data_IF_721227198514
#
_entry.id   IF_721227198514
#
_cell.length_a   1.000
_cell.length_b   1.000
_cell.length_c   1.000
_cell.angle_alpha   90.00
_cell.angle_beta   90.00
_cell.angle_gamma   90.00
#
_symmetry.space_group_name_H-M   'P 1'
#
loop_
_entity.id
_entity.type
_entity.pdbx_description
1 polymer ?
#
# COMPACT_ATOMS: atom_id res chain seq x y z
N UNK A 1 -10.64 10.63 5.78
CA UNK A 1 -11.02 9.07 5.86
C UNK A 1 -12.31 9.29 5.27
N UNK A 2 -12.65 8.49 4.24
CA UNK A 2 -13.68 8.12 3.92
C UNK A 2 -15.18 7.21 5.01
N UNK A 3 -15.99 7.51 4.75
CA UNK A 3 -17.04 6.95 5.44
C UNK A 3 -17.32 5.40 4.80
N UNK A 4 -17.61 4.09 5.78
CA UNK A 4 -18.14 2.95 5.21
C UNK A 4 -18.85 2.52 5.76
N UNK A 5 -19.55 1.86 4.76
CA UNK A 5 -20.26 0.95 5.34
C UNK A 5 -20.80 -0.55 5.02
N UNK A 6 -22.36 -1.36 5.25
CA UNK A 6 -22.24 -2.25 5.51
C UNK A 6 -22.04 -3.27 3.99
N UNK A 7 -21.53 -2.75 3.15
CA UNK A 7 -21.40 -3.41 1.99
C UNK A 7 -19.62 -2.87 1.64
N UNK A 8 -18.58 -2.75 2.29
CA UNK A 8 -17.63 -2.81 2.17
C UNK A 8 -16.95 -4.36 2.94
N UNK A 9 -16.21 -4.86 2.17
CA UNK A 9 -15.58 -6.73 2.60
C UNK A 9 -14.68 -6.43 1.74
N UNK A 10 -13.75 -6.73 3.13
CA UNK A 10 -12.04 -6.86 3.88
C UNK A 10 -11.78 -8.22 3.26
N UNK A 11 -11.22 -8.39 2.02
CA UNK A 11 -10.32 -9.39 1.68
C UNK A 11 -8.70 -9.37 1.71
N UNK A 12 -8.12 -10.80 2.48
CA UNK A 12 -6.71 -10.64 2.34
C UNK A 12 -6.05 -11.09 0.88
N UNK A 13 -5.26 -10.62 0.63
CA UNK A 13 -4.47 -10.64 -0.50
C UNK A 13 -2.78 -11.25 -0.30
N UNK A 14 -2.52 -12.62 -0.11
CA UNK A 14 -1.68 -13.75 -0.13
C UNK A 14 -0.57 -13.61 -1.16
N UNK A 15 -1.04 -12.65 -2.17
CA UNK A 15 0.65 -12.78 -3.72
C UNK A 15 1.08 -11.75 -3.12
N UNK A 16 1.09 -10.91 -2.26
CA UNK A 16 1.68 -9.45 -2.53
C UNK A 16 3.24 -9.89 -1.08
N UNK A 17 4.19 -9.65 -1.60
CA UNK A 17 5.11 -10.14 -0.16
C UNK A 17 5.15 -9.10 0.72
N UNK A 18 5.30 -10.10 1.76
CA UNK A 18 5.62 -9.48 3.21
C UNK A 18 6.33 -8.46 3.53
N UNK A 19 5.72 -7.28 4.27
CA UNK A 19 6.71 -6.44 4.87
C UNK A 19 7.73 -6.87 5.92
N UNK A 20 8.42 -6.21 6.39
CA UNK A 20 9.29 -6.33 7.44
C UNK A 20 8.43 -5.65 8.80
N UNK A 21 8.21 -6.63 9.50
CA UNK A 21 7.67 -6.64 10.71
C UNK A 21 8.01 -5.24 11.59
N UNK A 22 9.50 -4.93 12.10
CA UNK A 22 9.80 -3.91 12.90
C UNK A 22 10.66 -2.65 11.90
N UNK A 23 10.61 -2.64 10.79
CA UNK A 23 11.24 -1.66 10.04
C UNK A 23 11.39 -1.82 8.74
N UNK A 24 9.52 -1.69 8.23
CA UNK A 24 9.41 -2.05 6.68
C UNK A 24 9.84 -0.69 5.97
N UNK A 25 9.83 0.33 6.50
CA UNK A 25 9.84 1.99 5.42
C UNK A 25 8.97 2.67 4.85
N UNK A 26 8.12 1.95 4.84
CA UNK A 26 7.30 2.25 3.40
C UNK A 26 7.52 3.89 2.67
N UNK A 27 8.10 3.95 1.47
CA UNK A 27 8.15 5.21 0.80
C UNK A 27 7.53 4.84 -0.85
N UNK A 28 6.33 6.35 -0.57
CA UNK A 28 5.52 6.60 -1.51
C UNK A 28 6.34 7.68 -2.90
N UNK A 29 6.06 7.25 -3.91
CA UNK A 29 6.17 8.36 -4.68
C UNK A 29 5.29 8.15 -5.77
N UNK A 30 4.43 9.68 -5.82
CA UNK A 30 3.00 9.99 -6.52
C UNK A 30 3.49 11.27 -7.28
N UNK A 31 2.91 11.17 -8.34
CA UNK A 31 2.37 12.17 -9.60
C UNK A 31 1.24 11.95 -10.44
N UNK A 32 0.85 12.79 -11.12
CA UNK A 32 -1.11 12.61 -11.64
C UNK A 32 -0.73 11.98 -12.36
N UNK A 33 0.04 10.92 -13.05
CA UNK A 33 0.13 9.78 -13.54
C UNK A 33 0.34 8.47 -13.21
N UNK A 34 1.50 8.44 -12.19
CA UNK A 34 1.94 7.58 -11.32
C UNK A 34 2.43 7.19 -9.85
N UNK A 35 1.63 6.06 -9.68
CA UNK A 35 2.08 6.26 -7.61
C UNK A 35 2.86 4.45 -7.58
N UNK A 36 3.84 5.02 -6.57
CA UNK A 36 4.56 3.67 -6.17
C UNK A 36 4.56 4.10 -4.99
N UNK A 37 4.51 2.26 -4.30
CA UNK A 37 5.09 2.07 -3.18
C UNK A 37 6.43 0.84 -3.22
N UNK A 38 7.15 1.67 -2.34
CA UNK A 38 8.42 1.20 -1.23
C UNK A 38 8.50 0.75 -0.20
N UNK A 39 9.24 -0.90 0.02
CA UNK A 39 8.95 -1.24 1.04
C UNK A 39 10.10 -2.69 1.43
N UNK A 40 10.97 -2.48 2.67
CA UNK A 40 11.60 -3.36 2.67
C UNK A 40 10.34 -4.98 3.14
N UNK A 41 11.23 -5.53 2.57
CA UNK A 41 10.41 -7.27 3.01
C UNK A 41 11.20 -7.52 4.29
N UNK A 42 9.69 -8.94 4.93
CA UNK A 42 9.87 -9.74 5.94
C UNK A 42 11.46 -10.89 5.04
N UNK A 43 12.77 -10.63 5.46
CA UNK A 43 13.63 -11.56 4.90
C UNK A 43 14.08 -11.88 6.60
N UNK A 44 14.80 -13.05 6.85
CA UNK A 44 15.72 -13.57 7.81
C UNK A 44 17.09 -13.59 7.07
N UNK A 45 18.29 -13.01 7.44
CA UNK A 45 19.41 -12.91 7.29
C UNK A 45 20.18 -14.28 7.48
N UNK A 46 20.45 -15.13 6.06
CA UNK A 46 21.48 -16.03 6.21
C UNK A 46 22.32 -16.15 7.35
N UNK A 47 21.97 -17.33 8.67
CA UNK A 47 22.69 -17.35 9.91
C UNK A 47 22.43 -16.27 10.84
N UNK A 48 21.51 -15.55 11.15
CA UNK A 48 20.78 -15.15 11.68
C UNK A 48 19.96 -16.16 13.18
N UNK A 49 20.63 -15.74 14.54
CA UNK A 49 20.32 -16.79 15.33
C UNK A 49 18.92 -16.41 16.12
N UNK A 50 18.51 -15.49 15.58
CA UNK A 50 17.57 -14.54 16.23
C UNK A 50 17.75 -14.05 17.93
N UNK A 51 18.90 -13.76 18.09
CA UNK A 51 19.37 -12.53 19.58
C UNK A 51 19.64 -10.96 18.80
N UNK A 52 20.28 -11.17 17.99
CA UNK A 52 20.21 -9.79 17.27
C UNK A 52 19.59 -9.03 16.78
N UNK A 53 19.17 -7.57 17.25
CA UNK A 53 18.22 -6.58 16.93
C UNK A 53 18.98 -5.78 15.38
N UNK A 54 18.55 -6.05 14.05
CA UNK A 54 18.62 -5.24 13.15
C UNK A 54 18.50 -4.23 12.91
N UNK A 55 19.29 -3.21 13.35
CA UNK A 55 18.20 -1.93 12.66
C UNK A 55 18.91 -1.64 11.12
N UNK A 56 17.16 -1.00 10.43
CA UNK A 56 17.32 -0.66 9.09
C UNK A 56 17.49 0.62 9.05
N UNK A 57 17.69 1.58 8.01
CA UNK A 57 17.46 2.85 7.76
C UNK A 57 17.11 2.99 5.87
N UNK A 58 17.16 3.71 5.67
CA UNK A 58 16.80 3.90 3.77
C UNK A 58 17.95 4.04 3.12
N UNK A 59 19.23 3.57 3.63
CA UNK A 59 20.31 2.97 3.04
C UNK A 59 20.88 1.46 3.36
N UNK A 60 20.28 1.01 4.07
CA UNK A 60 20.32 -0.49 4.54
C UNK A 60 20.65 -1.16 2.91
N UNK A 61 21.68 -1.48 2.11
CA UNK A 61 21.95 -1.96 0.75
C UNK A 61 21.56 -3.45 0.89
N UNK A 62 21.91 -4.26 1.78
CA UNK A 62 21.61 -5.52 1.79
C UNK A 62 20.16 -6.19 1.68
N UNK A 63 19.29 -4.82 1.61
CA UNK A 63 17.97 -5.97 1.37
C UNK A 63 17.63 -5.99 0.30
N UNK A 64 16.53 -6.67 0.65
CA UNK A 64 14.99 -6.91 -0.09
C UNK A 64 13.84 -5.60 -0.52
N UNK A 65 13.79 -5.02 -1.20
CA UNK A 65 12.55 -4.21 -1.81
C UNK A 65 11.59 -4.44 -2.06
N UNK A 66 10.39 -4.68 -1.51
CA UNK A 66 9.24 -4.96 -2.89
C UNK A 66 8.95 -3.30 -3.33
N UNK A 67 8.63 -3.29 -5.08
CA UNK A 67 8.29 -1.69 -5.42
C UNK A 67 7.42 -2.35 -5.97
N UNK A 68 5.78 -1.73 -5.35
CA UNK A 68 4.59 -1.56 -6.07
C UNK A 68 4.49 -0.91 -7.21
N UNK A 69 3.96 -0.94 -8.06
CA UNK A 69 3.77 0.31 -9.14
C UNK A 69 2.21 -0.11 -9.23
N UNK A 70 1.27 0.67 -9.07
CA UNK A 70 -0.23 0.77 -9.06
C UNK A 70 -0.27 1.31 -10.18
N UNK A 71 -0.94 1.02 -10.75
CA UNK A 71 -2.08 1.02 -12.60
C UNK A 71 -2.93 2.37 -11.97
N UNK A 72 -3.22 2.98 -12.86
CA UNK A 72 -4.05 3.88 -13.22
C UNK A 72 -4.80 4.71 -11.20
N UNK A 73 -3.93 4.73 -11.03
CA UNK A 73 -4.42 5.33 -9.46
C UNK A 73 -5.29 6.47 -9.61
N UNK A 74 -6.19 6.60 -8.80
CA UNK A 74 -6.99 7.36 -9.05
C UNK A 74 -6.65 8.83 -7.23
N UNK A 75 -6.49 7.82 -6.40
CA UNK A 75 -6.16 8.48 -5.22
C UNK A 75 -5.75 7.92 -4.08
N UNK A 76 -5.41 8.18 -3.17
CA UNK A 76 -4.22 7.59 -2.36
C UNK A 76 -4.58 7.99 -0.67
N UNK A 77 -3.91 7.37 0.51
CA UNK A 77 -3.60 8.24 1.64
C UNK A 77 -2.67 7.21 2.04
N UNK A 78 -1.80 7.85 2.80
CA UNK A 78 -0.43 7.53 3.72
C UNK A 78 -0.05 8.54 4.83
N UNK A 79 -0.16 7.51 6.33
CA UNK A 79 -0.29 7.55 7.29
C UNK A 79 -1.01 7.23 8.24
N UNK A 80 -1.08 7.50 9.15
CA UNK A 80 -2.17 6.93 10.27
C UNK A 80 -3.66 6.14 9.83
N UNK A 81 -3.66 5.27 10.66
CA UNK A 81 -3.64 4.66 11.93
C UNK A 81 -1.63 3.32 11.67
N UNK A 82 -1.26 4.01 12.94
CA UNK A 82 -0.27 2.50 13.27
C UNK A 82 -0.67 1.25 13.57
N UNK A 83 0.56 0.02 13.63
CA UNK A 83 -0.53 -1.31 14.43
C UNK A 83 -0.90 -1.24 15.50
N UNK A 84 -0.47 -0.10 16.47
CA UNK A 84 -1.16 0.00 17.72
C UNK A 84 -2.58 0.82 17.83
N UNK A 85 -2.99 1.67 16.79
CA UNK A 85 -3.84 2.31 16.28
C UNK A 85 -4.94 2.02 15.62
N UNK A 86 -4.32 0.28 14.67
CA UNK A 86 -5.49 0.13 13.83
C UNK A 86 -6.57 0.13 13.73
N UNK A 87 -7.11 -0.43 15.44
CA UNK A 87 -8.16 -0.83 15.82
C UNK A 87 -9.31 0.58 15.58
N UNK A 88 -8.40 2.02 15.25
CA UNK A 88 -9.14 2.76 14.76
C UNK A 88 -9.65 3.36 13.34
N UNK A 89 -9.27 2.59 12.49
CA UNK A 89 -9.68 2.31 11.34
C UNK A 89 -10.89 1.76 10.85
N UNK A 90 -11.75 2.81 10.15
CA UNK A 90 -13.22 1.74 9.78
C UNK A 90 -13.51 0.81 9.21
N UNK A 91 -12.84 0.24 9.22
CA UNK A 91 -12.71 -1.16 8.54
C UNK A 91 -12.23 -2.36 9.61
N UNK A 92 -11.41 -1.79 10.49
CA UNK A 92 -10.34 -2.58 11.14
C UNK A 92 -11.19 -3.91 12.44
N UNK A 93 -12.99 -3.67 12.29
CA UNK A 93 -14.14 -4.63 13.02
C UNK A 93 -14.38 -5.67 11.89
N UNK A 94 -13.85 -5.76 10.19
CA UNK A 94 -13.99 -6.34 9.41
C UNK A 94 -12.91 -7.38 8.83
N UNK A 95 -12.03 -7.14 9.84
CA UNK A 95 -10.54 -8.55 9.92
C UNK A 95 -9.50 -7.85 8.89
N UNK A 96 -9.69 -6.38 9.24
CA UNK A 96 -8.22 -6.04 9.04
C UNK A 96 -7.07 -6.33 10.17
N UNK A 97 -5.94 -6.39 9.77
CA UNK A 97 -4.92 -6.69 10.31
C UNK A 97 -3.82 -5.89 10.24
N UNK A 98 -2.25 -5.80 10.97
CA UNK A 98 -1.03 -5.29 11.03
C UNK A 98 -0.35 -6.47 10.31
N UNK A 99 0.47 -5.56 9.21
CA UNK A 99 1.43 -6.61 8.39
C UNK A 99 1.33 -6.97 7.28
N UNK A 100 -0.25 -6.73 6.86
CA UNK A 100 -1.03 -7.58 5.60
C UNK A 100 -1.53 -6.74 4.60
N UNK A 101 -1.64 -6.87 3.80
CA UNK A 101 -2.01 -6.05 2.54
C UNK A 101 -3.67 -6.75 2.13
N UNK A 102 -4.24 -5.68 2.02
CA UNK A 102 -6.03 -6.34 1.90
C UNK A 102 -6.66 -5.73 0.59
N UNK A 103 -7.47 -6.02 -0.13
CA UNK A 103 -8.38 -5.54 -0.98
C UNK A 103 -9.75 -5.26 -0.59
N UNK A 104 -10.68 -3.76 -0.60
CA UNK A 104 -11.97 -4.08 -0.18
C UNK A 104 -12.88 -3.93 -1.51
N UNK A 105 -13.73 -5.17 -1.04
CA UNK A 105 -14.87 -5.88 -2.01
C UNK A 105 -16.13 -4.35 -1.90
N UNK A 106 -17.15 -4.04 -2.83
CA UNK A 106 -17.70 -2.71 -2.52
C UNK A 106 -17.23 -1.58 -1.77
N UNK A 107 -16.05 -1.03 -2.27
CA UNK A 107 -15.49 -0.48 -1.60
C UNK A 107 -16.20 0.90 -1.42
N UNK A 108 -16.88 1.46 -0.27
CA UNK A 108 -17.29 2.86 -0.12
C UNK A 108 -16.68 3.93 -0.72
N UNK A 109 -15.70 4.23 -0.46
CA UNK A 109 -14.27 5.06 -0.84
C UNK A 109 -14.47 5.22 -2.40
N UNK A 110 -14.09 4.05 -3.30
CA UNK A 110 -14.68 3.52 -4.75
C UNK A 110 -15.82 4.28 -5.00
N UNK A 111 -17.33 4.13 -4.49
CA UNK A 111 -18.01 5.02 -4.51
C UNK A 111 -18.35 6.06 -4.58
N UNK A 112 -17.78 7.11 -3.21
CA UNK A 112 -17.55 7.94 -2.92
C UNK A 112 -16.40 8.63 -4.40
N UNK A 113 -15.89 8.54 -4.81
CA UNK A 113 -15.09 8.76 -5.47
C UNK A 113 -15.84 9.26 -7.09
N UNK A 114 -16.73 7.80 -7.77
CA UNK A 114 -17.53 8.27 -8.34
C UNK A 114 -18.83 8.70 -8.11
N UNK A 115 -19.62 9.16 -6.92
CA UNK A 115 -20.46 10.17 -6.87
C UNK A 115 -19.42 11.55 -7.25
N UNK A 116 -18.26 11.97 -6.67
CA UNK A 116 -17.82 13.09 -6.70
C UNK A 116 -17.45 13.34 -8.21
N UNK A 117 -17.15 12.62 -8.70
CA UNK A 117 -16.65 12.45 -10.91
C UNK A 117 -17.83 13.00 -11.37
N UNK A 118 -19.22 11.92 -10.69
CA UNK A 118 -20.44 12.25 -11.57
C UNK A 118 -21.13 13.64 -12.40
N UNK A 119 -20.52 14.64 -11.99
CA UNK A 119 -20.57 15.84 -12.35
C UNK A 119 -19.75 16.14 -13.71
N UNK A 120 -18.79 15.35 -14.17
CA UNK A 120 -18.06 15.74 -15.33
C UNK A 120 -19.01 14.77 -16.35
N UNK A 121 -19.04 15.89 -17.52
CA UNK A 121 -20.47 15.82 -18.80
C UNK A 121 -20.17 14.83 -19.51
N UNK A 122 -18.81 13.78 -19.68
CA UNK A 122 -18.50 12.74 -19.91
C UNK A 122 -18.02 11.19 -19.27
N UNK A 123 -19.12 11.56 -18.05
CA UNK A 123 -18.88 10.62 -16.74
C UNK A 123 -19.29 9.17 -17.19
N UNK A 124 -18.70 8.30 -16.71
CA UNK A 124 -19.06 6.93 -17.33
C UNK A 124 -18.62 6.37 -15.61
N UNK A 125 -20.05 5.74 -15.26
CA UNK A 125 -19.80 5.33 -13.46
C UNK A 125 -18.93 3.84 -14.01
N UNK A 126 -18.53 3.06 -14.61
CA UNK A 126 -17.92 2.01 -14.90
C UNK A 126 -16.56 2.26 -14.71
N UNK A 127 -16.07 3.38 -15.24
CA UNK A 127 -14.40 3.90 -15.25
C UNK A 127 -13.96 3.98 -13.71
N UNK A 128 -14.93 4.21 -12.94
CA UNK A 128 -14.37 4.04 -11.43
C UNK A 128 -14.98 3.17 -10.29
N UNK A 129 -16.26 3.09 -10.48
CA UNK A 129 -16.81 1.59 -10.02
C UNK A 129 -16.09 0.41 -10.17
N UNK A 130 -15.03 -0.13 -11.47
CA UNK A 130 -14.11 -1.07 -11.86
C UNK A 130 -12.76 -0.73 -11.03
N UNK A 131 -12.70 -0.23 -10.53
CA UNK A 131 -11.05 0.23 -9.38
C UNK A 131 -11.51 -0.72 -8.81
N UNK A 132 -10.24 -1.19 -8.12
CA UNK A 132 -9.98 -1.96 -6.79
C UNK A 132 -9.24 -0.53 -5.40
N UNK A 133 -9.56 -0.74 -4.48
CA UNK A 133 -9.40 -0.18 -3.34
C UNK A 133 -8.44 -1.42 -2.61
N UNK A 134 -7.10 -0.95 -2.28
CA UNK A 134 -5.75 -1.69 -1.19
C UNK A 134 -5.83 -0.99 -0.06
N UNK A 135 -5.31 -1.63 0.58
CA UNK A 135 -4.79 -1.20 1.82
C UNK A 135 -3.60 -1.97 2.53
N UNK A 136 -2.20 -1.30 2.93
CA UNK A 136 -0.89 -2.21 3.18
C UNK A 136 -1.07 -1.39 4.46
N UNK A 137 -0.76 -2.34 5.47
CA UNK A 137 -0.98 -1.98 6.67
C UNK A 137 0.48 -2.63 7.24
N UNK A 138 1.04 -1.40 8.06
CA UNK A 138 3.08 -1.42 8.18
C UNK A 138 2.52 -1.59 9.94
N UNK A 139 3.86 -1.05 10.32
CA UNK A 139 4.12 -1.01 11.69
C UNK A 139 3.65 0.53 12.54
N UNK A 140 4.30 1.92 11.52
CA UNK A 140 4.03 3.19 12.25
C UNK A 140 3.23 3.34 10.92
N UNK A 141 2.82 3.13 9.95
CA UNK A 141 1.48 3.84 8.55
C UNK A 141 0.91 2.46 8.29
N UNK A 142 -0.02 3.32 7.29
CA UNK A 142 -1.23 2.55 6.21
C UNK A 142 -1.04 3.16 5.27
N UNK A 143 -0.63 2.32 3.98
CA UNK A 143 -1.07 2.98 2.66
C UNK A 143 -2.39 2.67 2.44
N UNK A 144 -2.91 3.39 1.61
CA UNK A 144 -4.16 2.87 0.79
C UNK A 144 -4.33 3.82 -0.08
N UNK A 145 -4.87 3.26 -1.25
CA UNK A 145 -4.78 3.71 -2.69
C UNK A 145 -6.15 2.82 -3.47
N UNK A 146 -7.11 3.85 -4.35
CA UNK A 146 -7.86 3.15 -5.43
C UNK A 146 -7.06 3.25 -6.98
N UNK A 147 -7.10 1.87 -7.42
CA UNK A 147 -5.98 1.78 -8.67
C UNK A 147 -6.74 1.05 -9.33
N UNK A 148 -6.61 0.86 -10.66
CA UNK A 148 -6.79 -0.43 -11.57
C UNK A 148 -6.46 -1.85 -11.36
N UNK A 149 -5.19 -1.97 -10.81
CA UNK A 149 -4.57 -3.16 -10.25
C UNK A 149 -3.09 -2.46 -9.78
N UNK A 150 -2.15 -3.86 -9.80
CA UNK A 150 -0.76 -3.23 -9.25
C UNK A 150 0.48 -4.34 -9.91
N UNK A 151 1.57 -3.98 -10.15
CA UNK A 151 2.48 -4.74 -10.63
C UNK A 151 3.48 -4.57 -9.34
N UNK A 152 4.54 -5.69 -9.61
CA UNK A 152 5.15 -6.22 -8.18
C UNK A 152 7.00 -5.93 -8.93
N UNK A 153 7.77 -5.75 -8.54
CA UNK A 153 8.88 -6.26 -8.59
C UNK A 153 9.91 -5.99 -7.32
N UNK A 154 10.98 -6.93 -7.10
CA UNK A 154 11.28 -6.84 -5.98
C UNK A 154 13.13 -6.65 -6.49
N UNK A 155 13.57 -5.25 -5.60
CA UNK A 155 14.86 -4.99 -5.62
C UNK A 155 15.92 -5.04 -4.83
N UNK A 156 17.09 -5.54 -5.17
CA UNK A 156 18.33 -6.07 -4.05
C UNK A 156 19.03 -4.33 -3.84
N UNK A 157 18.70 -3.95 -2.53
CA UNK A 157 19.25 -2.80 -2.26
C UNK A 157 18.58 -1.71 -1.23
N UNK A 158 18.81 -0.68 -0.89
CA UNK A 158 18.38 -0.08 0.10
C UNK A 158 16.94 0.81 -0.75
N UNK A 159 15.83 0.65 0.37
CA UNK A 159 14.97 2.31 -0.43
C UNK A 159 15.50 3.27 -1.32
N UNK A 160 16.40 3.40 -0.77
CA UNK A 160 17.03 4.75 -1.53
C UNK A 160 17.07 4.85 -2.81
N UNK A 161 17.73 3.38 -3.06
CA UNK A 161 18.36 3.10 -4.19
C UNK A 161 16.75 2.46 -5.26
N UNK A 162 16.18 1.55 -4.92
CA UNK A 162 14.79 1.89 -4.86
C UNK A 162 14.28 2.64 -5.26
N UNK A 163 13.91 3.88 -4.83
CA UNK A 163 13.14 4.61 -5.20
C UNK A 163 14.03 5.69 -6.32
N UNK A 164 15.06 5.61 -6.44
CA UNK A 164 15.98 6.54 -7.21
C UNK A 164 15.55 5.78 -8.93
N UNK A 165 15.66 4.24 -8.83
CA UNK A 165 14.60 3.34 -9.91
C UNK A 165 13.60 4.15 -10.09
N UNK A 166 12.82 4.07 -9.38
CA UNK A 166 11.06 4.56 -9.69
C UNK A 166 11.36 6.04 -9.67
N UNK A 167 11.94 6.82 -9.94
CA UNK A 167 12.14 8.05 -10.40
C UNK A 167 12.28 8.39 -11.70
N UNK A 168 13.63 7.06 -12.34
CA UNK A 168 13.86 6.91 -13.67
C UNK A 168 12.49 6.64 -14.50
N UNK A 169 12.07 5.35 -13.54
CA UNK A 169 10.97 4.99 -14.42
C UNK A 169 9.46 5.73 -14.40
N UNK A 170 9.61 6.49 -13.71
CA UNK A 170 8.17 8.03 -13.60
C UNK A 170 8.39 9.03 -14.58
N UNK A 171 9.41 9.64 -14.84
CA UNK A 171 10.04 10.69 -16.05
C UNK A 171 9.95 9.89 -17.70
#
# INVERSE_FOLDING_TARGET
MYAVDENDTVVELADLPQSAVGAPLPCVFANEWRTFLAYYLQDTPPGWDGTSVRVLDLDSDKERVAIISFVGCHAQMFGPPNDEAFRGHPLAARGLGPYRVFRIENSSWVRALERMNAVHPYHKPERILGLSHFIFMFHDSTFECVASGYKIAVHEGSIRSAMARVLVEAG
#
